data_IF_601551515954
#
_entry.id   IF_601551515954
#
_cell.length_a   1.000
_cell.length_b   1.000
_cell.length_c   1.000
_cell.angle_alpha   90.00
_cell.angle_beta   90.00
_cell.angle_gamma   90.00
#
_symmetry.space_group_name_H-M   'P 1'
#
loop_
_entity.id
_entity.type
_entity.pdbx_description
1 polymer ?
#
# COMPACT_ATOMS: atom_id res chain seq x y z
N UNK A 1 -1.17 -0.94 -17.64
CA UNK A 1 -0.66 -1.41 -16.30
C UNK A 1 0.57 -2.78 -16.35
N UNK A 2 0.94 -3.13 -17.04
CA UNK A 2 2.30 -3.69 -17.31
C UNK A 2 3.46 -3.11 -17.13
N UNK A 3 3.71 -1.59 -17.75
CA UNK A 3 4.66 -0.48 -17.40
C UNK A 3 4.89 -0.26 -15.85
N UNK A 4 3.42 0.22 -14.99
CA UNK A 4 3.44 0.94 -14.02
C UNK A 4 3.63 -0.20 -12.76
N UNK A 5 2.87 -1.36 -12.84
CA UNK A 5 3.87 -2.80 -12.07
C UNK A 5 5.43 -2.93 -11.92
N UNK A 6 5.69 -2.38 -13.10
CA UNK A 6 7.36 -2.97 -13.55
C UNK A 6 8.03 -1.31 -13.07
N UNK A 7 7.64 -0.32 -12.95
CA UNK A 7 8.11 1.07 -12.05
C UNK A 7 7.73 0.53 -10.47
N UNK A 8 6.70 0.17 -10.25
CA UNK A 8 6.37 0.09 -8.84
C UNK A 8 7.88 -1.12 -8.38
N UNK A 9 7.70 -2.69 -9.38
CA UNK A 9 8.96 -3.03 -8.60
C UNK A 9 10.71 -2.71 -8.91
N UNK A 10 10.60 -1.78 -9.88
CA UNK A 10 12.05 -1.44 -9.50
C UNK A 10 12.17 -0.15 -8.06
N UNK A 11 11.17 0.17 -7.39
CA UNK A 11 11.23 1.11 -6.34
C UNK A 11 11.13 -0.25 -4.91
N UNK A 12 10.49 -1.00 -5.00
CA UNK A 12 9.91 -1.64 -3.54
C UNK A 12 11.13 -2.36 -3.49
N UNK A 13 12.05 -3.24 -4.25
CA UNK A 13 13.21 -4.12 -5.06
C UNK A 13 14.14 -3.33 -3.96
N UNK A 14 14.16 -2.45 -3.49
CA UNK A 14 15.63 -1.66 -3.31
C UNK A 14 15.51 -0.71 -1.72
N UNK A 15 13.98 -1.32 -1.29
CA UNK A 15 13.84 -0.33 -0.28
C UNK A 15 12.59 -0.97 0.70
N UNK A 16 12.09 -2.30 0.14
CA UNK A 16 11.40 -3.25 0.93
C UNK A 16 9.64 -2.99 0.86
N UNK A 17 9.11 -3.75 1.15
CA UNK A 17 7.80 -3.29 1.66
C UNK A 17 7.34 -2.92 3.01
N UNK A 18 6.33 -3.15 3.32
CA UNK A 18 5.80 -2.95 5.03
C UNK A 18 4.47 -3.85 5.35
N UNK A 19 3.74 -3.48 6.30
CA UNK A 19 2.80 -4.53 7.30
C UNK A 19 1.95 -5.25 6.42
N UNK A 20 1.53 -4.73 5.17
CA UNK A 20 0.34 -5.39 4.03
C UNK A 20 1.16 -6.55 3.63
N UNK A 21 1.96 -6.78 2.91
CA UNK A 21 2.92 -8.11 2.76
C UNK A 21 3.24 -8.68 3.83
N UNK A 22 3.91 -8.24 4.93
CA UNK A 22 4.18 -9.13 5.98
C UNK A 22 2.16 -10.02 6.64
N UNK A 23 1.58 -9.72 6.59
CA UNK A 23 0.60 -10.07 7.21
C UNK A 23 -0.18 -10.86 5.40
N UNK A 24 0.07 -10.47 4.21
CA UNK A 24 -0.28 -11.54 3.26
C UNK A 24 0.05 -12.39 3.04
N UNK A 25 1.27 -12.95 3.75
CA UNK A 25 2.06 -14.07 3.37
C UNK A 25 1.23 -15.20 4.43
N UNK A 26 1.54 -14.83 5.73
CA UNK A 26 0.63 -15.87 6.60
C UNK A 26 -0.62 -16.11 5.86
N UNK A 27 -1.22 -15.32 5.13
CA UNK A 27 -2.99 -15.64 5.26
C UNK A 27 -2.50 -16.57 3.48
N UNK A 28 -1.46 -16.18 3.03
CA UNK A 28 -1.18 -17.67 1.72
C UNK A 28 -0.58 -18.97 2.82
N UNK A 29 0.27 -18.75 3.52
CA UNK A 29 0.64 -19.94 4.04
C UNK A 29 -0.86 -20.87 4.46
N UNK A 30 -1.45 -20.26 5.45
CA UNK A 30 -2.52 -20.84 6.23
C UNK A 30 -3.46 -21.07 5.52
N UNK A 31 -3.90 -20.50 4.61
CA UNK A 31 -5.15 -20.70 3.71
C UNK A 31 -5.17 -20.26 2.18
N UNK A 32 -3.93 -20.62 1.86
CA UNK A 32 -3.79 -20.60 -0.32
C UNK A 32 -4.61 -19.25 -0.53
N UNK A 33 -5.04 -18.04 0.36
CA UNK A 33 -4.99 -17.05 0.11
C UNK A 33 -4.30 -16.72 -0.91
N UNK A 34 -5.15 -16.23 -2.44
CA UNK A 34 -4.41 -15.37 -3.54
C UNK A 34 -4.08 -14.05 -3.16
N UNK A 35 -2.91 -13.84 -3.02
CA UNK A 35 -1.41 -13.15 -2.70
C UNK A 35 -2.38 -11.62 -2.98
N UNK A 36 -2.32 -11.47 -4.01
CA UNK A 36 -3.13 -10.27 -5.06
C UNK A 36 -4.71 -9.67 -3.57
N UNK A 37 -5.31 -11.07 -3.49
CA UNK A 37 -6.37 -10.76 -2.86
C UNK A 37 -6.73 -10.14 -1.12
N UNK A 38 -4.86 -10.64 -0.77
CA UNK A 38 -4.95 -10.80 0.59
C UNK A 38 -4.33 -9.10 1.10
N UNK A 39 -3.54 -8.74 -0.24
CA UNK A 39 -2.89 -7.22 -0.04
C UNK A 39 -4.07 -6.38 -0.53
N UNK A 40 -4.44 -6.69 -1.68
CA UNK A 40 -6.38 -6.07 -1.30
C UNK A 40 -7.12 -5.48 -0.29
N UNK A 41 -7.21 -6.05 0.33
CA UNK A 41 -8.34 -6.11 1.40
C UNK A 41 -7.25 -5.66 2.45
N UNK A 42 -5.97 -6.08 3.06
CA UNK A 42 -5.63 -5.22 3.72
C UNK A 42 -5.37 -3.97 3.64
N UNK A 43 -4.97 -3.40 2.56
CA UNK A 43 -4.08 -2.25 2.21
C UNK A 43 -5.05 -1.02 2.85
N UNK A 44 -6.25 -0.55 2.72
CA UNK A 44 -7.14 0.40 3.28
C UNK A 44 -6.43 0.31 5.11
N UNK A 45 -6.67 -0.64 5.72
CA UNK A 45 -6.63 -0.80 6.97
C UNK A 45 -5.13 -0.37 7.71
N UNK A 46 -4.42 -1.06 7.05
CA UNK A 46 -2.92 -0.80 7.15
C UNK A 46 -2.57 0.71 6.62
N UNK A 47 -2.87 0.94 5.80
CA UNK A 47 -2.47 2.64 5.32
C UNK A 47 -3.15 3.38 6.32
N UNK A 48 -4.73 3.17 6.81
CA UNK A 48 -5.33 3.91 8.12
C UNK A 48 -3.85 3.86 9.66
N UNK A 49 -3.67 2.63 9.67
CA UNK A 49 -2.80 2.43 10.78
C UNK A 49 -1.50 3.62 10.49
N UNK A 50 -1.17 3.60 9.39
CA UNK A 50 0.46 3.95 9.30
C UNK A 50 0.11 5.87 8.51
N UNK A 51 -1.28 6.00 8.56
CA UNK A 51 -1.61 7.27 8.52
C UNK A 51 -0.39 8.48 9.73
N UNK A 52 0.00 8.48 10.72
CA UNK A 52 0.74 8.90 11.58
C UNK A 52 2.20 9.32 11.09
N UNK A 53 2.76 8.06 10.16
CA UNK A 53 3.79 7.88 10.21
C UNK A 53 4.68 7.89 8.71
N UNK A 54 3.55 9.13 7.82
CA UNK A 54 3.63 9.40 6.47
C UNK A 54 4.38 10.44 5.87
N UNK A 55 3.99 11.31 7.09
CA UNK A 55 3.75 12.68 6.68
C UNK A 55 3.11 12.99 5.33
N UNK A 56 3.69 13.72 4.52
CA UNK A 56 2.89 14.13 3.16
C UNK A 56 2.79 13.17 2.37
N UNK A 57 3.14 12.01 2.29
CA UNK A 57 3.55 10.86 0.97
C UNK A 57 1.68 10.53 0.76
N UNK A 58 0.94 10.59 2.10
CA UNK A 58 -0.52 10.00 1.66
C UNK A 58 -1.49 11.31 0.81
N UNK A 59 -0.76 12.51 0.86
CA UNK A 59 -1.03 13.62 -0.14
C UNK A 59 -1.21 13.37 -1.32
N UNK A 60 0.58 12.64 -1.82
CA UNK A 60 0.58 12.71 -2.89
C UNK A 60 0.41 11.40 -3.58
N UNK A 61 -0.24 10.39 -2.91
CA UNK A 61 -0.74 9.41 -3.15
C UNK A 61 -2.54 9.73 -3.58
N UNK A 62 -3.04 10.12 -3.05
CA UNK A 62 -4.51 10.86 -3.09
C UNK A 62 -4.50 11.69 -4.33
N UNK A 63 -3.04 12.80 -4.62
CA UNK A 63 -3.17 13.47 -5.69
C UNK A 63 -3.24 12.41 -7.08
N UNK A 64 -2.30 11.36 -7.00
CA UNK A 64 -1.96 10.80 -8.20
C UNK A 64 -3.27 9.60 -8.50
N UNK A 65 -4.28 9.53 -7.58
CA UNK A 65 -5.35 8.54 -7.42
C UNK A 65 -6.51 9.68 -7.89
N UNK A 66 -6.38 11.17 -8.54
CA UNK A 66 -7.22 11.84 -8.50
C UNK A 66 -8.20 12.47 -7.88
N UNK A 67 -7.62 12.13 -6.34
CA UNK A 67 -8.24 12.75 -5.14
C UNK A 67 -7.69 14.22 -4.90
N UNK A 68 -8.70 15.33 -5.03
CA UNK A 68 -8.55 16.38 -4.34
C UNK A 68 -7.87 16.36 -2.41
N UNK A 69 -6.33 16.88 -2.65
CA UNK A 69 -5.87 16.93 -1.64
C UNK A 69 -6.32 17.38 -0.26
N UNK A 70 -7.26 17.12 0.44
CA UNK A 70 -8.01 18.03 1.50
C UNK A 70 -7.02 18.09 2.83
N UNK A 71 -6.37 18.98 3.25
CA UNK A 71 -6.25 19.36 4.73
C UNK A 71 -7.22 18.86 5.86
N UNK A 72 -6.43 17.91 6.14
CA UNK A 72 -7.05 17.74 7.74
C UNK A 72 -6.58 19.19 8.69
N UNK A 73 -7.20 19.96 8.80
CA UNK A 73 -7.13 21.24 9.63
C UNK A 73 -6.81 20.33 10.92
N UNK A 74 -5.65 20.44 11.77
CA UNK A 74 -5.56 20.19 13.42
C UNK A 74 -5.67 21.53 13.93
#
# INVERSE_FOLDING_TARGET
>A
MALGQYVAGMGFSNVGLGLVHGMAHPLGAFYNTPHGVANAILLPHVMRFNAGSTNEKFRDIARAMGGEGRRVES
#
